data_IF_662783582554
#
_entry.id   IF_662783582554
#
_cell.length_a   1.000
_cell.length_b   1.000
_cell.length_c   1.000
_cell.angle_alpha   90.00
_cell.angle_beta   90.00
_cell.angle_gamma   90.00
#
_symmetry.space_group_name_H-M   'P 1'
#
loop_
_entity.id
_entity.type
_entity.pdbx_description
1 polymer ?
#
# COMPACT_ATOMS: atom_id res chain seq x y z
N UNK A 1 0.24 4.87 13.50
CA UNK A 1 2.03 4.72 14.69
C UNK A 1 3.12 4.10 13.25
N UNK A 2 3.96 4.77 12.96
CA UNK A 2 4.56 4.36 12.03
C UNK A 2 5.60 2.96 12.63
N UNK A 3 5.42 2.30 12.34
CA UNK A 3 6.06 1.03 12.54
C UNK A 3 8.12 0.86 12.97
N UNK A 4 8.24 1.92 12.09
CA UNK A 4 9.69 2.14 12.40
C UNK A 4 10.08 3.65 12.76
N UNK A 5 9.93 3.39 14.49
CA UNK A 5 10.42 4.35 15.15
C UNK A 5 11.86 4.46 15.31
N UNK A 6 12.41 3.62 14.52
CA UNK A 6 14.40 3.36 14.59
C UNK A 6 14.72 3.26 12.83
N UNK A 7 15.24 4.45 12.58
CA UNK A 7 15.75 4.24 11.02
C UNK A 7 16.92 3.73 11.31
N UNK A 8 17.84 3.10 12.31
CA UNK A 8 19.00 2.93 12.02
C UNK A 8 19.36 1.05 12.36
N UNK A 9 17.74 0.78 12.70
CA UNK A 9 17.83 -0.59 12.41
C UNK A 9 17.38 -0.79 10.64
N UNK A 10 17.22 -0.03 10.01
CA UNK A 10 16.58 -0.10 8.72
C UNK A 10 17.90 -0.22 7.48
N UNK A 11 18.81 1.25 8.19
CA UNK A 11 20.06 1.07 7.91
C UNK A 11 21.09 -0.02 7.73
N UNK A 12 21.11 -0.40 8.91
CA UNK A 12 21.55 -1.14 9.31
C UNK A 12 21.20 -2.84 8.73
N UNK A 13 20.01 -2.72 8.31
CA UNK A 13 19.50 -3.96 7.26
C UNK A 13 20.24 -3.73 6.43
N UNK A 14 19.94 -2.73 5.63
CA UNK A 14 20.25 -2.54 4.17
C UNK A 14 21.97 -2.51 4.14
N UNK A 15 22.86 -1.90 5.01
CA UNK A 15 24.01 -2.32 4.84
C UNK A 15 24.32 -3.42 5.08
N UNK A 16 23.65 -4.41 5.88
CA UNK A 16 24.12 -6.03 5.77
C UNK A 16 23.62 -6.49 4.45
N UNK A 17 22.73 -6.33 3.55
CA UNK A 17 22.04 -6.93 2.77
C UNK A 17 22.57 -6.98 1.61
N UNK A 18 22.66 -7.75 0.78
CA UNK A 18 22.86 -7.22 -0.89
C UNK A 18 21.55 -8.04 -1.43
N UNK A 19 21.72 -7.17 -2.74
CA UNK A 19 20.67 -7.02 -3.21
C UNK A 19 20.94 -8.03 -4.38
N UNK A 20 20.44 -9.42 -4.73
CA UNK A 20 20.86 -9.91 -5.45
C UNK A 20 19.93 -10.07 -6.98
N UNK A 21 18.80 -9.92 -7.24
CA UNK A 21 17.89 -9.96 -7.92
C UNK A 21 16.61 -9.43 -7.90
N UNK A 22 16.34 -8.84 -8.90
CA UNK A 22 15.14 -7.78 -8.88
C UNK A 22 14.19 -7.45 -9.81
N UNK A 23 12.44 -7.84 -10.10
CA UNK A 23 11.84 -7.65 -10.84
C UNK A 23 11.16 -6.07 -10.66
N UNK A 24 11.64 -5.14 -11.43
CA UNK A 24 11.05 -3.91 -11.08
C UNK A 24 9.71 -3.72 -10.87
N UNK A 25 9.08 -1.92 -10.87
CA UNK A 25 7.92 -1.91 -11.00
C UNK A 25 6.99 -1.86 -11.87
N UNK A 26 6.07 -2.91 -12.29
CA UNK A 26 5.17 -2.84 -13.69
C UNK A 26 4.26 -2.48 -13.47
N UNK A 27 3.33 -1.16 -13.78
CA UNK A 27 1.92 -0.84 -13.98
C UNK A 27 0.69 -1.92 -14.64
N UNK A 28 0.73 -2.94 -14.94
CA UNK A 28 -0.23 -4.22 -15.29
C UNK A 28 -0.09 -5.19 -14.16
N UNK A 29 1.55 -5.61 -13.50
CA UNK A 29 0.98 -6.28 -12.58
C UNK A 29 1.05 -5.50 -11.34
N UNK A 30 1.05 -4.17 -10.95
CA UNK A 30 1.14 -3.01 -9.80
C UNK A 30 1.79 -3.74 -8.34
N UNK A 31 3.14 -4.53 -9.28
CA UNK A 31 3.95 -4.90 -7.78
C UNK A 31 5.50 -4.47 -8.25
N UNK A 32 6.35 -4.66 -7.68
CA UNK A 32 8.01 -5.56 -7.39
C UNK A 32 8.01 -5.93 -6.50
N UNK A 33 9.26 -6.73 -6.99
CA UNK A 33 10.17 -7.79 -5.78
C UNK A 33 11.36 -7.91 -5.98
N UNK A 34 11.94 -8.11 -4.74
CA UNK A 34 13.76 -8.10 -4.91
C UNK A 34 14.08 -9.11 -3.80
N UNK A 35 14.98 -9.85 -4.63
CA UNK A 35 15.64 -10.87 -3.98
C UNK A 35 16.67 -10.07 -2.81
N UNK A 36 17.10 -10.04 -1.49
CA UNK A 36 18.02 -9.88 -0.59
C UNK A 36 18.90 -11.20 -0.31
N UNK A 37 20.19 -11.18 -0.17
CA UNK A 37 20.96 -11.76 0.27
C UNK A 37 21.01 -11.10 2.03
N UNK A 38 21.21 -12.10 3.15
CA UNK A 38 22.01 -11.72 4.43
C UNK A 38 22.18 -12.80 5.05
N UNK A 39 23.50 -12.91 5.59
CA UNK A 39 24.45 -14.36 5.92
C UNK A 39 24.04 -15.22 5.21
N UNK A 40 24.13 -15.36 4.17
CA UNK A 40 23.89 -16.45 2.74
C UNK A 40 22.73 -17.21 2.88
N UNK A 41 22.13 -16.21 3.26
CA UNK A 41 20.28 -17.04 2.89
C UNK A 41 19.62 -15.80 1.88
N UNK A 42 19.19 -16.45 1.36
CA UNK A 42 18.18 -15.29 0.30
C UNK A 42 16.83 -15.04 0.57
N UNK A 43 16.17 -14.33 0.84
CA UNK A 43 14.47 -14.08 0.87
C UNK A 43 14.48 -13.00 -0.23
N UNK A 44 12.96 -13.03 -1.26
CA UNK A 44 11.91 -12.21 -1.73
C UNK A 44 11.49 -11.70 -0.79
N UNK A 45 11.47 -9.99 -1.28
CA UNK A 45 10.39 -9.31 -0.69
C UNK A 45 9.35 -8.60 -1.52
N UNK A 46 8.31 -8.70 -1.55
CA UNK A 46 7.27 -8.04 -2.89
C UNK A 46 6.58 -6.84 -1.91
N UNK A 47 6.55 -5.85 -2.91
CA UNK A 47 5.10 -4.87 -2.23
C UNK A 47 4.93 -4.13 -3.87
N UNK A 48 3.52 -3.96 -3.47
CA UNK A 48 2.42 -3.62 -4.43
C UNK A 48 1.21 -3.21 -4.03
N UNK A 49 0.22 -3.19 -5.17
CA UNK A 49 -0.86 -3.03 -4.99
C UNK A 49 -2.01 -3.83 -4.09
N UNK A 50 -2.31 -4.04 -2.87
CA UNK A 50 -2.74 -4.67 -1.84
C UNK A 50 -3.44 -6.38 -2.97
N UNK A 51 -4.64 -5.75 -3.53
CA UNK A 51 -5.22 -6.41 -3.87
C UNK A 51 -4.42 -7.58 -5.07
N UNK A 52 -3.56 -7.00 -5.51
CA UNK A 52 -2.31 -8.25 -6.51
C UNK A 52 -1.89 -8.63 -5.79
N UNK A 53 -1.39 -8.29 -4.03
CA UNK A 53 -0.19 -9.07 -4.01
C UNK A 53 -0.86 -10.02 -2.99
N UNK A 54 -2.35 -9.90 -2.48
CA UNK A 54 -2.68 -11.12 -1.76
C UNK A 54 -3.11 -12.19 -2.58
N UNK A 55 -3.26 -11.84 -3.86
CA UNK A 55 -3.82 -12.99 -4.76
C UNK A 55 -2.32 -13.92 -5.10
N UNK A 56 -1.62 -13.27 -4.89
CA UNK A 56 0.16 -14.03 -4.97
C UNK A 56 0.49 -14.89 -3.64
N UNK A 57 -0.54 -14.19 -2.89
CA UNK A 57 -0.47 -15.25 -1.44
C UNK A 57 -0.98 -16.42 -1.02
N UNK A 58 -0.39 -17.53 -0.84
CA UNK A 58 -0.93 -18.75 0.45
C UNK A 58 -0.81 -18.36 1.60
N UNK A 59 0.08 -17.63 2.12
CA UNK A 59 0.27 -17.75 3.64
C UNK A 59 0.11 -16.62 3.91
N UNK A 60 0.39 -16.55 5.44
CA UNK A 60 -0.22 -15.31 6.22
C UNK A 60 0.86 -15.51 7.36
N UNK A 61 1.41 -14.17 7.81
CA UNK A 61 2.58 -14.31 9.00
C UNK A 61 1.30 -13.73 10.12
N UNK A 62 1.09 -14.41 11.13
CA UNK A 62 0.20 -13.99 12.37
C UNK A 62 1.05 -14.64 13.56
N UNK A 63 1.25 -13.87 14.55
CA UNK A 63 2.10 -13.67 16.15
C UNK A 63 3.72 -14.12 15.69
N UNK A 64 4.16 -13.98 14.88
CA UNK A 64 5.64 -14.57 14.06
C UNK A 64 5.54 -16.05 13.80
N UNK A 65 3.71 -16.67 13.47
CA UNK A 65 4.14 -17.80 12.60
C UNK A 65 3.21 -18.24 11.58
N UNK A 66 3.51 -18.85 10.50
CA UNK A 66 3.19 -18.86 8.64
C UNK A 66 2.27 -19.95 9.31
N UNK A 67 1.06 -19.63 8.47
CA UNK A 67 0.18 -20.29 8.17
C UNK A 67 -1.04 -20.24 7.24
N UNK A 68 -1.57 -20.75 6.58
CA UNK A 68 -2.45 -20.78 5.27
C UNK A 68 -3.51 -19.71 5.24
N UNK A 69 -3.27 -19.02 4.01
CA UNK A 69 -3.92 -17.53 4.01
C UNK A 69 -5.45 -18.13 3.26
N UNK A 70 -6.79 -18.66 3.96
CA UNK A 70 -7.91 -19.07 3.72
C UNK A 70 -8.90 -17.93 2.94
N UNK A 71 -9.74 -18.73 2.85
CA UNK A 71 -10.64 -17.54 2.04
C UNK A 71 -11.02 -16.24 2.97
N UNK A 72 -11.67 -16.76 3.94
CA UNK A 72 -12.30 -16.04 5.20
C UNK A 72 -11.45 -15.15 5.39
N UNK A 73 -9.79 -15.29 5.79
CA UNK A 73 -8.97 -14.54 5.59
C UNK A 73 -8.32 -13.16 5.03
N UNK A 74 -8.52 -13.24 3.91
CA UNK A 74 -8.55 -12.38 2.36
C UNK A 74 -9.39 -12.08 2.55
N UNK A 75 -10.85 -12.33 2.77
CA UNK A 75 -11.81 -11.36 3.03
C UNK A 75 -11.22 -10.34 3.87
N UNK A 76 -11.54 -10.87 5.10
CA UNK A 76 -10.78 -9.82 6.52
C UNK A 76 -10.12 -8.80 6.26
N UNK A 77 -8.80 -9.23 5.62
CA UNK A 77 -8.05 -8.77 4.90
C UNK A 77 -8.19 -7.08 4.05
N UNK A 78 -9.17 -7.65 3.29
CA UNK A 78 -9.89 -7.13 1.69
C UNK A 78 -10.52 -5.70 2.12
N UNK A 79 -11.65 -6.06 3.52
CA UNK A 79 -11.99 -5.16 3.85
C UNK A 79 -11.97 -4.26 5.07
N UNK A 80 -10.69 -4.62 5.75
CA UNK A 80 -9.61 -3.65 6.60
C UNK A 80 -8.71 -2.56 5.48
N UNK A 81 -8.82 -3.45 4.04
CA UNK A 81 -8.16 -2.28 3.20
C UNK A 81 -9.06 -1.24 2.89
N UNK A 82 -10.33 -1.52 2.59
CA UNK A 82 -10.91 -0.91 2.23
C UNK A 82 -11.52 0.06 3.27
N UNK A 83 -11.68 -0.13 4.33
CA UNK A 83 -11.77 0.70 5.93
C UNK A 83 -10.28 1.73 5.64
N UNK A 84 -9.27 1.47 5.43
CA UNK A 84 -8.38 2.45 5.13
C UNK A 84 -8.30 3.15 4.17
N UNK A 85 -8.75 2.67 3.42
CA UNK A 85 -8.89 3.48 1.74
C UNK A 85 -10.05 4.35 2.08
N UNK A 86 -11.15 4.05 2.70
CA UNK A 86 -12.26 5.08 2.93
C UNK A 86 -11.57 6.72 3.90
N UNK A 87 -10.47 5.97 4.37
CA UNK A 87 -10.00 7.33 5.43
C UNK A 87 -9.10 8.06 4.62
N UNK A 88 -8.64 8.02 3.60
CA UNK A 88 -7.81 8.66 2.23
C UNK A 88 -6.50 8.07 2.50
N UNK A 89 -6.45 6.65 2.79
CA UNK A 89 -5.03 5.96 3.30
C UNK A 89 -4.47 5.18 1.89
N UNK A 90 -3.85 5.78 0.66
CA UNK A 90 -3.02 5.03 0.02
C UNK A 90 -2.36 3.39 0.72
N UNK A 91 -2.65 2.43 0.03
CA UNK A 91 -2.12 0.89 0.87
C UNK A 91 -1.53 0.89 -0.26
N UNK A 92 -0.42 -0.30 0.70
CA UNK A 92 0.75 -0.51 -0.06
C UNK A 92 0.69 -2.25 0.75
N UNK A 93 0.72 -3.29 0.27
CA UNK A 93 1.07 -4.54 1.10
C UNK A 93 2.67 -5.22 0.69
N UNK A 94 2.53 -5.92 1.90
CA UNK A 94 4.07 -6.68 1.69
C UNK A 94 3.94 -7.95 1.39
N UNK A 95 4.66 -8.86 1.07
CA UNK A 95 4.53 -10.02 1.21
C UNK A 95 6.54 -10.64 1.33
N UNK A 96 6.30 -11.90 1.50
CA UNK A 96 7.92 -12.55 1.32
C UNK A 96 7.66 -14.01 0.73
N UNK A 97 8.88 -14.18 0.78
CA UNK A 97 9.32 -16.07 0.34
C UNK A 97 10.91 -15.88 0.36
N UNK A 98 11.16 -17.34 1.25
CA UNK A 98 12.71 -17.04 1.85
C UNK A 98 12.85 -18.66 0.95
N UNK A 99 11.61 -19.38 0.58
CA UNK A 99 11.59 -21.01 -0.22
C UNK A 99 11.43 -20.98 -1.30
N UNK A 100 12.19 -21.85 -2.29
CA UNK A 100 12.11 -22.01 -3.30
C UNK A 100 12.30 -20.70 -4.66
N UNK A 101 12.95 -20.27 -4.06
CA UNK A 101 13.19 -19.02 -4.64
C UNK A 101 13.62 -19.22 -6.55
N UNK A 102 12.96 -18.65 -7.16
CA UNK A 102 13.46 -18.60 -8.90
C UNK A 102 13.65 -17.17 -9.56
N UNK A 103 14.31 -16.92 -10.39
CA UNK A 103 15.02 -15.50 -11.13
C UNK A 103 14.10 -15.36 -12.11
N UNK A 104 12.56 -15.82 -11.28
CA UNK A 104 11.49 -15.29 -12.89
C UNK A 104 10.29 -14.69 -12.50
N UNK A 105 9.21 -14.33 -13.07
CA UNK A 105 7.90 -14.19 -12.57
C UNK A 105 7.35 -14.59 -11.41
N UNK A 106 7.25 -15.96 -11.54
CA UNK A 106 7.24 -17.27 -10.51
C UNK A 106 7.33 -16.64 -9.25
N UNK A 107 8.46 -16.17 -8.85
CA UNK A 107 9.09 -15.82 -7.96
C UNK A 107 7.72 -15.01 -7.04
N UNK A 108 6.83 -14.51 -7.73
CA UNK A 108 5.85 -13.76 -6.69
C UNK A 108 4.77 -14.78 -6.58
N UNK A 109 4.78 -16.03 -6.64
CA UNK A 109 3.65 -17.22 -6.69
C UNK A 109 4.06 -17.94 -5.18
N UNK A 110 2.74 -17.53 -4.10
CA UNK A 110 3.05 -18.62 -3.41
C UNK A 110 3.85 -17.88 -2.06
N UNK A 111 3.60 -16.37 -2.44
CA UNK A 111 3.73 -15.70 -0.90
C UNK A 111 3.59 -15.73 0.46
N UNK A 112 4.24 -15.23 1.18
CA UNK A 112 3.78 -15.23 2.68
C UNK A 112 3.30 -13.47 3.13
N UNK A 113 2.01 -13.63 3.10
CA UNK A 113 1.79 -11.95 3.14
C UNK A 113 1.74 -11.46 4.67
N UNK A 114 2.57 -10.16 5.16
CA UNK A 114 3.04 -9.74 5.75
C UNK A 114 2.18 -8.48 6.51
N UNK A 115 1.16 -8.12 5.73
CA UNK A 115 0.32 -6.98 6.07
C UNK A 115 0.23 -5.64 5.26
N UNK A 116 -0.55 -4.47 5.40
CA UNK A 116 -0.56 -3.19 4.59
C UNK A 116 -0.07 -2.71 5.24
N UNK A 117 0.46 -1.45 4.54
CA UNK A 117 0.68 0.27 4.96
C UNK A 117 -0.05 0.87 4.65
N UNK A 118 -0.41 1.59 5.21
CA UNK A 118 -1.26 3.32 4.75
C UNK A 118 -0.23 4.36 4.80
N UNK A 119 -0.17 5.04 3.63
CA UNK A 119 0.11 6.01 3.58
C UNK A 119 -0.77 7.73 3.44
N UNK A 120 -0.97 8.35 3.75
CA UNK A 120 -1.56 9.73 3.58
C UNK A 120 -0.53 10.92 2.80
N UNK A 121 -1.07 11.62 1.98
CA UNK A 121 -0.40 12.66 1.94
C UNK A 121 -1.64 13.62 2.12
N UNK A 122 -1.77 14.36 3.26
CA UNK A 122 -2.51 15.48 3.81
C UNK A 122 -2.45 16.44 2.88
N UNK A 123 -3.75 17.24 2.46
CA UNK A 123 -3.86 18.43 2.10
C UNK A 123 -2.96 19.88 2.88
N UNK A 124 -2.63 20.57 1.75
CA UNK A 124 -1.84 21.69 2.59
C UNK A 124 -2.77 22.44 3.77
N UNK A 125 -2.39 22.29 4.77
CA UNK A 125 -3.00 23.28 6.05
C UNK A 125 -3.72 24.49 5.32
N UNK A 126 -3.33 25.35 4.18
CA UNK A 126 -4.05 26.49 3.51
C UNK A 126 -4.99 26.09 2.47
N UNK A 127 -4.80 24.72 2.17
CA UNK A 127 -6.44 24.28 1.11
C UNK A 127 -7.70 24.54 1.79
N UNK A 128 -8.00 24.52 2.85
CA UNK A 128 -8.95 24.56 2.99
C UNK A 128 -9.56 25.31 3.49
N UNK A 129 -9.23 26.54 4.35
CA UNK A 129 -8.98 28.21 3.66
C UNK A 129 -9.44 28.76 2.65
N UNK A 130 -8.25 28.20 1.53
CA UNK A 130 -8.92 29.08 0.57
C UNK A 130 -10.13 28.13 -0.78
N UNK A 131 -10.51 26.84 -0.19
CA UNK A 131 -11.71 26.52 -0.95
C UNK A 131 -13.02 27.16 -0.24
N UNK A 132 -12.78 27.69 1.14
CA UNK A 132 -13.20 28.75 2.08
C UNK A 132 -14.27 29.43 1.45
N UNK A 133 -12.84 30.23 1.01
CA UNK A 133 -12.93 31.99 0.54
C UNK A 133 -13.08 31.82 -0.85
N UNK A 134 -13.17 30.71 -2.03
CA UNK A 134 -13.55 30.79 -3.18
C UNK A 134 -14.95 30.42 -3.35
N UNK A 135 -15.61 29.71 -2.05
CA UNK A 135 -17.09 29.36 -2.03
C UNK A 135 -17.78 30.67 -1.48
N UNK A 136 -17.05 31.75 -0.79
CA UNK A 136 -17.53 33.24 -0.38
C UNK A 136 -17.98 33.82 -1.66
N UNK A 137 -16.43 33.58 -1.87
CA UNK A 137 -16.46 34.68 -3.46
C UNK A 137 -18.02 33.86 -4.86
N UNK A 138 -18.79 32.83 -3.98
CA UNK A 138 -19.28 32.25 -5.32
C UNK A 138 -18.75 31.62 -6.46
N UNK A 139 -17.07 31.04 -6.32
CA UNK A 139 -16.72 29.90 -7.30
C UNK A 139 -16.75 29.04 -6.34
N UNK A 140 -16.97 28.19 -7.54
CA UNK A 140 -17.44 26.14 -7.44
C UNK A 140 -15.81 25.53 -7.42
N UNK A 141 -15.24 25.14 -6.51
CA UNK A 141 -14.03 24.37 -6.26
C UNK A 141 -14.05 23.44 -7.02
N UNK A 142 -13.14 22.79 -8.03
CA UNK A 142 -13.61 21.56 -7.95
C UNK A 142 -11.54 20.98 -8.03
N UNK A 143 -12.36 19.11 -7.70
CA UNK A 143 -10.23 18.94 -7.38
C UNK A 143 -10.37 17.99 -8.85
N UNK A 144 -9.42 17.97 -9.31
CA UNK A 144 -8.87 16.79 -10.04
C UNK A 144 -7.60 15.57 -9.81
N UNK A 145 -8.00 14.50 -9.33
CA UNK A 145 -6.89 13.84 -8.96
C UNK A 145 -6.85 12.86 -10.04
N UNK A 146 -5.57 12.26 -10.35
CA UNK A 146 -5.53 10.75 -10.52
C UNK A 146 -5.60 9.58 -9.20
N UNK A 147 -5.63 9.92 -8.27
CA UNK A 147 -6.01 8.70 -6.74
C UNK A 147 -7.34 8.20 -7.00
N UNK A 148 -7.61 7.20 -6.62
CA UNK A 148 -8.37 5.96 -6.48
C UNK A 148 -9.76 6.91 -5.75
N UNK A 149 -11.10 7.23 -6.32
CA UNK A 149 -12.10 7.69 -6.18
C UNK A 149 -13.03 7.68 -4.61
N UNK A 150 -11.97 6.60 -3.56
CA UNK A 150 -13.05 7.02 -2.04
C UNK A 150 -11.56 7.87 -1.61
N UNK A 151 -10.47 7.70 -1.96
CA UNK A 151 -9.35 8.26 -1.46
C UNK A 151 -9.55 10.05 -1.91
N UNK A 152 -9.62 10.24 -3.04
CA UNK A 152 -10.08 11.68 -3.67
C UNK A 152 -11.42 11.98 -2.87
N UNK A 153 -12.22 10.99 -3.03
CA UNK A 153 -13.80 11.49 -1.82
C UNK A 153 -13.70 11.82 -0.79
N UNK A 154 -12.43 11.05 0.14
CA UNK A 154 -12.28 11.36 1.33
C UNK A 154 -11.22 12.94 1.97
N UNK A 155 -10.82 12.84 0.84
CA UNK A 155 -9.66 14.50 0.73
C UNK A 155 -10.84 15.64 0.37
N UNK A 156 -11.47 15.65 -0.41
CA UNK A 156 -12.28 16.47 -1.37
C UNK A 156 -13.78 16.96 0.25
N UNK A 157 -13.71 15.83 0.88
CA UNK A 157 -14.92 15.80 2.14
C UNK A 157 -13.97 16.90 3.09
N UNK A 158 -13.01 16.48 3.29
CA UNK A 158 -11.74 16.87 4.15
C UNK A 158 -11.72 18.60 3.89
N UNK A 159 -11.81 18.79 2.75
CA UNK A 159 -11.50 20.48 2.44
C UNK A 159 -12.97 20.71 2.29
N UNK A 160 -13.83 20.17 2.40
CA UNK A 160 -15.36 20.82 2.15
C UNK A 160 -15.28 20.99 0.89
N UNK A 161 -14.96 20.39 -0.22
CA UNK A 161 -14.90 20.60 -1.79
C UNK A 161 -16.52 20.31 -1.75
N UNK A 162 -16.78 18.51 -1.37
CA UNK A 162 -17.97 18.44 -1.71
C UNK A 162 -19.05 17.45 -0.19
N UNK A 163 -19.94 17.75 -0.37
CA UNK A 163 -20.38 16.86 0.90
C UNK A 163 -21.21 15.55 0.70
N UNK A 164 -21.42 15.27 -0.63
CA UNK A 164 -21.91 13.92 -0.87
C UNK A 164 -21.18 13.13 -2.37
N UNK A 165 -21.73 11.97 -2.49
CA UNK A 165 -20.74 10.86 -3.17
C UNK A 165 -21.04 11.31 -4.30
N UNK A 166 -22.28 11.77 -4.83
CA UNK A 166 -22.55 12.04 -6.43
C UNK A 166 -21.98 13.27 -7.01
N UNK A 167 -20.95 13.39 -6.16
CA UNK A 167 -20.22 14.68 -7.51
C UNK A 167 -19.22 14.17 -7.53
N UNK A 168 -18.74 13.28 -7.61
CA UNK A 168 -17.09 12.07 -8.05
C UNK A 168 -17.85 11.73 -9.50
N UNK A 169 -17.23 12.37 -10.43
CA UNK A 169 -16.67 11.76 -12.12
C UNK A 169 -15.65 11.11 -12.23
N UNK A 170 -15.83 9.61 -12.43
CA UNK A 170 -14.73 9.15 -12.99
C UNK A 170 -14.43 8.71 -14.56
#
# INVERSE_FOLDING_TARGET
KLFFKDTNLLKAFVEKSERVYDIPFDSTRKMMSVIMRENGKECCYVKGAPERVIEKCSYILENNKVKPLTYQKKKQVASFIEAMSSRALRCIAGAYKDENLTRSERLEDGLIFIGVAGSIDPPRAEARDAVLRCKLAGIKPVMITGDHKNTALAIAKSLNICNNDDQVVT
#
